data_IF_065580698447
#
_entry.id   IF_065580698447
#
_cell.length_a   1.000
_cell.length_b   1.000
_cell.length_c   1.000
_cell.angle_alpha   90.00
_cell.angle_beta   90.00
_cell.angle_gamma   90.00
#
_symmetry.space_group_name_H-M   'P 1'
#
loop_
_entity.id
_entity.type
_entity.pdbx_description
1 polymer ?
#
# COMPACT_ATOMS: atom_id res chain seq x y z
N UNK A 1 -23.90 8.95 4.99
CA UNK A 1 -22.85 8.43 4.14
C UNK A 1 -21.48 7.85 4.43
N UNK A 2 -20.87 8.80 5.03
CA UNK A 2 -19.25 8.25 5.11
C UNK A 2 -19.56 7.04 5.92
N UNK A 3 -19.96 6.49 6.81
CA UNK A 3 -19.91 5.09 7.54
C UNK A 3 -20.57 4.14 6.45
N UNK A 4 -21.49 4.69 5.18
CA UNK A 4 -22.11 3.40 4.17
C UNK A 4 -21.00 3.22 3.33
N UNK A 5 -20.81 4.73 2.61
CA UNK A 5 -19.74 4.33 1.43
C UNK A 5 -18.08 3.63 2.12
N UNK A 6 -17.83 4.81 3.29
CA UNK A 6 -16.38 4.03 3.39
C UNK A 6 -16.34 2.73 4.43
N UNK A 7 -17.70 2.59 4.84
CA UNK A 7 -17.58 1.16 5.76
C UNK A 7 -17.56 0.15 4.12
N UNK A 8 -18.86 -0.08 3.22
CA UNK A 8 -18.97 -1.23 1.86
C UNK A 8 -17.43 -1.10 1.35
N UNK A 9 -16.59 0.14 1.20
CA UNK A 9 -15.33 -0.13 0.27
C UNK A 9 -14.29 -0.77 1.27
N UNK A 10 -14.50 -0.40 2.61
CA UNK A 10 -13.42 -1.10 3.29
C UNK A 10 -13.41 -2.92 3.66
N UNK A 11 -14.67 -3.11 3.73
CA UNK A 11 -15.23 -4.42 3.96
C UNK A 11 -15.12 -5.12 2.19
N UNK A 12 -15.29 -4.33 1.33
CA UNK A 12 -15.45 -5.07 -0.06
C UNK A 12 -13.97 -5.54 -0.61
N UNK A 13 -12.90 -4.07 -0.31
CA UNK A 13 -11.40 -4.51 -0.35
C UNK A 13 -11.23 -5.66 0.30
N UNK A 14 -11.44 -6.19 1.81
CA UNK A 14 -11.07 -6.68 3.06
C UNK A 14 -11.33 -8.24 2.56
N UNK A 15 -12.91 -8.50 1.94
CA UNK A 15 -13.06 -9.81 0.73
C UNK A 15 -12.46 -9.75 -0.31
N UNK A 16 -12.03 -8.91 -1.02
CA UNK A 16 -10.84 -9.07 -2.26
C UNK A 16 -9.83 -9.85 -1.47
N UNK A 17 -9.22 -9.30 -0.43
CA UNK A 17 -7.80 -10.16 0.59
C UNK A 17 -8.20 -11.31 0.79
N UNK A 18 -9.75 -11.88 1.44
CA UNK A 18 -10.04 -13.53 1.28
C UNK A 18 -9.94 -14.12 0.08
N UNK A 19 -9.70 -13.61 -1.02
CA UNK A 19 -10.19 -13.71 -2.48
C UNK A 19 -8.48 -14.32 -2.94
N UNK A 20 -7.36 -13.37 -2.11
CA UNK A 20 -6.21 -13.23 -2.73
C UNK A 20 -5.06 -13.66 -2.00
N UNK A 21 -5.37 -13.45 -0.71
CA UNK A 21 -4.08 -14.22 0.46
C UNK A 21 -4.37 -14.85 1.58
N UNK A 22 -5.28 -15.98 1.29
CA UNK A 22 -5.03 -16.91 2.59
C UNK A 22 -4.35 -17.86 1.93
N UNK A 23 -3.62 -18.65 0.56
CA UNK A 23 -2.73 -19.51 0.46
C UNK A 23 -1.75 -18.99 1.10
N UNK A 24 -1.19 -17.56 1.87
CA UNK A 24 0.02 -16.95 2.04
C UNK A 24 0.12 -17.63 3.54
N UNK A 25 -0.69 -18.35 4.54
CA UNK A 25 -1.39 -18.58 5.39
C UNK A 25 -0.45 -20.30 5.59
N UNK A 26 -0.92 -20.91 4.32
CA UNK A 26 0.05 -22.22 4.16
C UNK A 26 1.31 -22.41 3.99
N UNK A 27 2.20 -22.92 4.43
CA UNK A 27 4.06 -23.23 4.09
C UNK A 27 4.17 -24.32 3.46
N UNK A 28 3.98 -25.23 2.36
CA UNK A 28 3.95 -25.68 1.23
C UNK A 28 5.06 -26.54 1.71
N UNK A 29 5.90 -26.78 2.85
CA UNK A 29 6.69 -27.91 3.23
C UNK A 29 7.04 -28.39 2.43
N UNK A 30 8.07 -29.17 1.93
CA UNK A 30 8.76 -30.18 1.23
C UNK A 30 8.28 -30.29 0.04
N UNK A 31 7.56 -29.29 -0.58
CA UNK A 31 7.22 -29.30 -2.11
C UNK A 31 8.02 -28.10 -2.83
N UNK A 32 8.72 -28.87 -4.00
CA UNK A 32 9.42 -27.99 -4.64
C UNK A 32 8.84 -28.09 -5.84
N UNK A 33 8.84 -27.08 -7.37
CA UNK A 33 8.58 -26.98 -8.24
C UNK A 33 9.63 -26.11 -9.24
N UNK A 34 9.66 -26.96 -10.18
CA UNK A 34 10.68 -27.02 -11.27
C UNK A 34 11.80 -26.79 -11.09
N UNK A 35 12.55 -27.37 -9.33
CA UNK A 35 13.83 -26.89 -8.80
C UNK A 35 14.07 -25.72 -7.94
N UNK A 36 12.30 -25.16 -7.63
CA UNK A 36 12.68 -23.66 -6.85
C UNK A 36 11.33 -24.27 -5.77
N UNK A 37 11.67 -23.53 -4.68
CA UNK A 37 10.73 -23.88 -3.39
C UNK A 37 9.26 -23.30 -4.03
N UNK A 38 8.60 -24.03 -3.50
CA UNK A 38 6.75 -24.27 -3.92
C UNK A 38 5.86 -22.93 -4.06
N UNK A 39 6.24 -22.35 -2.70
CA UNK A 39 5.53 -21.43 -2.38
C UNK A 39 5.97 -20.06 -2.71
N UNK A 40 7.82 -19.86 -3.19
CA UNK A 40 7.95 -18.70 -3.98
C UNK A 40 7.75 -18.67 -5.41
N UNK A 41 7.57 -19.52 -5.95
CA UNK A 41 7.10 -19.99 -6.94
C UNK A 41 5.75 -19.17 -7.54
N UNK A 42 4.84 -20.28 -6.43
CA UNK A 42 3.48 -19.50 -6.56
C UNK A 42 3.34 -18.20 -5.92
N UNK A 43 3.84 -17.76 -4.86
CA UNK A 43 3.90 -16.08 -4.85
C UNK A 43 4.38 -15.42 -6.34
N UNK A 44 5.50 -16.00 -6.92
CA UNK A 44 6.04 -14.90 -7.73
C UNK A 44 4.72 -15.00 -9.02
N UNK A 45 4.12 -16.07 -9.36
CA UNK A 45 3.15 -16.31 -10.64
C UNK A 45 2.08 -14.92 -10.41
N UNK A 46 1.65 -15.36 -9.02
CA UNK A 46 0.09 -14.81 -8.37
C UNK A 46 0.84 -13.30 -9.00
N UNK A 47 1.84 -12.65 -8.27
CA UNK A 47 2.53 -11.07 -8.06
C UNK A 47 2.48 -10.81 -9.81
N UNK A 48 2.89 -11.64 -10.39
CA UNK A 48 3.23 -11.33 -11.95
C UNK A 48 2.12 -11.24 -12.55
N UNK A 49 0.94 -12.02 -12.67
CA UNK A 49 -0.39 -11.33 -12.36
C UNK A 49 -1.18 -10.26 -11.78
N UNK A 50 -1.16 -10.21 -10.79
CA UNK A 50 -1.48 -9.18 -10.42
C UNK A 50 -0.49 -7.81 -10.76
N UNK A 51 0.57 -7.60 -11.41
CA UNK A 51 1.22 -6.70 -12.14
C UNK A 51 0.95 -6.47 -13.53
N UNK A 52 0.24 -7.49 -14.56
CA UNK A 52 0.05 -6.68 -15.67
C UNK A 52 -1.07 -6.80 -15.52
N UNK A 53 -2.13 -6.90 -14.21
CA UNK A 53 -3.85 -6.31 -14.03
C UNK A 53 -3.25 -4.94 -13.67
N UNK A 54 -2.51 -4.89 -13.17
CA UNK A 54 -2.04 -3.54 -12.65
C UNK A 54 -1.93 -2.54 -13.96
N UNK A 55 -0.74 -2.88 -14.88
CA UNK A 55 -0.48 -1.79 -16.07
C UNK A 55 -1.43 -1.79 -17.34
N UNK A 56 -2.26 -2.56 -17.48
CA UNK A 56 -3.54 -2.84 -18.09
C UNK A 56 -4.60 -2.18 -17.26
N UNK A 57 -4.73 -1.75 -16.10
CA UNK A 57 -5.75 -1.13 -15.49
C UNK A 57 -5.82 0.20 -15.23
N UNK A 58 -4.55 0.69 -15.62
CA UNK A 58 -4.68 2.39 -15.61
C UNK A 58 -5.47 2.66 -16.63
N UNK A 59 -5.60 1.87 -17.69
CA UNK A 59 -6.38 2.44 -18.88
C UNK A 59 -7.94 1.97 -18.51
N UNK A 60 -7.74 0.84 -18.46
CA UNK A 60 -9.53 -0.10 -17.88
C UNK A 60 -9.96 0.37 -17.02
N UNK A 61 -9.22 1.10 -16.08
CA UNK A 61 -10.38 1.70 -14.53
C UNK A 61 -10.56 3.61 -15.33
N UNK A 62 -9.91 4.06 -16.28
CA UNK A 62 -10.03 5.23 -16.80
C UNK A 62 -11.18 5.46 -17.26
N UNK A 63 -11.58 4.55 -18.39
CA UNK A 63 -12.61 3.83 -19.42
C UNK A 63 -13.84 3.67 -18.70
N UNK A 64 -13.46 2.73 -17.57
CA UNK A 64 -14.35 2.02 -17.19
C UNK A 64 -16.38 2.70 -16.60
N UNK A 65 -17.34 2.87 -17.56
CA UNK A 65 -18.44 3.91 -17.10
C UNK A 65 -18.75 2.76 -15.95
N UNK A 66 -19.74 3.68 -14.95
CA UNK A 66 -20.83 3.26 -13.90
C UNK A 66 -21.01 2.02 -14.00
N UNK A 67 -22.00 1.94 -15.39
CA UNK A 67 -23.12 0.83 -15.73
C UNK A 67 -21.87 -0.54 -15.74
N UNK A 68 -21.20 -0.72 -15.86
CA UNK A 68 -20.06 -1.43 -16.27
C UNK A 68 -19.31 -2.27 -14.86
N UNK A 69 -19.14 -1.43 -13.78
CA UNK A 69 -18.38 -0.94 -12.31
C UNK A 69 -18.88 -2.65 -12.13
N UNK A 70 -19.40 -2.54 -11.97
CA UNK A 70 -20.26 -4.04 -10.92
C UNK A 70 -20.36 -5.01 -11.68
N UNK A 71 -20.65 -5.36 -13.20
CA UNK A 71 -20.55 -6.43 -13.77
C UNK A 71 -18.54 -6.92 -13.91
N UNK A 72 -17.50 -5.76 -13.94
CA UNK A 72 -16.23 -6.16 -14.00
C UNK A 72 -15.51 -6.92 -12.29
N UNK A 73 -16.64 -6.17 -11.38
CA UNK A 73 -16.68 -6.85 -9.73
C UNK A 73 -16.77 -8.10 -10.12
N UNK A 74 -17.85 -8.49 -10.41
CA UNK A 74 -18.71 -9.97 -10.31
C UNK A 74 -17.53 -10.40 -11.18
N UNK A 75 -17.20 -10.24 -12.48
CA UNK A 75 -16.70 -11.29 -13.28
C UNK A 75 -15.26 -11.57 -12.60
N UNK A 76 -14.37 -10.51 -12.40
CA UNK A 76 -13.40 -10.56 -11.41
C UNK A 76 -13.49 -11.58 -9.98
N UNK A 77 -14.19 -11.34 -9.45
CA UNK A 77 -14.66 -12.59 -8.07
C UNK A 77 -15.01 -13.79 -8.52
N UNK A 78 -15.70 -14.16 -10.19
CA UNK A 78 -15.91 -15.55 -10.30
C UNK A 78 -14.58 -16.03 -10.84
N UNK A 79 -13.85 -15.04 -11.62
CA UNK A 79 -12.29 -15.67 -12.37
C UNK A 79 -11.62 -15.61 -11.17
N UNK A 80 -11.20 -15.16 -10.29
CA UNK A 80 -10.63 -15.44 -8.92
C UNK A 80 -11.10 -16.42 -8.16
N UNK A 81 -12.42 -16.55 -8.38
CA UNK A 81 -12.63 -18.10 -6.72
C UNK A 81 -12.31 -19.32 -8.15
N UNK A 82 -12.52 -19.28 -9.49
CA UNK A 82 -12.69 -20.46 -10.47
C UNK A 82 -11.22 -20.50 -10.43
N UNK A 83 -10.15 -19.85 -10.39
CA UNK A 83 -9.00 -19.83 -10.17
C UNK A 83 -8.54 -20.64 -9.02
N UNK A 84 -8.86 -20.20 -7.66
CA UNK A 84 -8.70 -21.02 -6.26
C UNK A 84 -9.28 -22.20 -6.38
N UNK A 85 -10.22 -22.39 -7.15
CA UNK A 85 -11.18 -23.97 -7.28
C UNK A 85 -9.63 -25.20 -8.18
N UNK A 86 -9.50 -24.71 -8.84
CA UNK A 86 -8.34 -24.92 -10.52
C UNK A 86 -7.07 -25.19 -9.05
N UNK A 87 -6.53 -23.94 -8.26
CA UNK A 87 -5.53 -24.23 -7.59
C UNK A 87 -5.61 -25.65 -6.97
N UNK A 88 -6.67 -25.87 -6.31
CA UNK A 88 -7.14 -27.31 -5.46
C UNK A 88 -6.81 -28.53 -5.52
N UNK A 89 -8.07 -28.30 -7.59
CA UNK A 89 -8.19 -29.23 -8.23
C UNK A 89 -7.00 -29.80 -9.14
N UNK A 90 -6.09 -29.43 -9.56
CA UNK A 90 -4.90 -29.49 -10.70
C UNK A 90 -3.57 -30.25 -9.33
N UNK A 91 -3.01 -31.21 -9.87
CA UNK A 91 -1.59 -31.72 -9.29
C UNK A 91 -0.84 -30.63 -9.29
N UNK A 92 0.09 -30.62 -8.13
CA UNK A 92 1.08 -29.98 -7.87
C UNK A 92 2.53 -30.57 -9.01
N UNK A 93 3.04 -29.59 -9.77
CA UNK A 93 3.27 -28.02 -9.70
C UNK A 93 2.48 -27.34 -10.60
N UNK A 94 2.07 -28.12 -11.14
CA UNK A 94 0.70 -27.22 -12.32
C UNK A 94 -0.33 -26.46 -11.78
N UNK A 95 -0.34 -26.50 -10.94
CA UNK A 95 -1.69 -25.44 -10.07
C UNK A 95 -0.77 -24.25 -9.83
N UNK A 96 0.21 -24.21 -10.13
CA UNK A 96 0.53 -22.71 -9.50
C UNK A 96 0.12 -21.95 -10.38
N UNK A 97 0.21 -22.57 -11.99
CA UNK A 97 -0.64 -21.35 -13.18
C UNK A 97 -2.14 -20.64 -12.62
N UNK A 98 -3.01 -21.19 -12.08
CA UNK A 98 -4.03 -21.42 -11.54
C UNK A 98 -3.69 -19.63 -10.75
N UNK A 99 -3.06 -19.04 -10.29
CA UNK A 99 -2.74 -18.64 -9.44
C UNK A 99 -2.36 -17.53 -10.34
N UNK A 100 -1.56 -17.32 -11.26
CA UNK A 100 -1.53 -16.26 -11.90
C UNK A 100 -3.00 -15.39 -12.65
N UNK A 101 -3.88 -16.73 -12.76
CA UNK A 101 -5.56 -15.94 -13.16
C UNK A 101 -6.08 -15.09 -11.65
N UNK A 102 -5.78 -15.49 -10.85
CA UNK A 102 -6.09 -15.46 -9.34
C UNK A 102 -6.19 -13.16 -9.43
N UNK A 103 -4.38 -13.66 -9.52
CA UNK A 103 -3.37 -12.11 -9.68
C UNK A 103 -3.92 -11.06 -10.56
N UNK A 104 -3.88 -11.68 -11.67
CA UNK A 104 -4.71 -10.88 -12.98
C UNK A 104 -6.28 -10.53 -12.32
N UNK A 105 -7.11 -11.69 -12.04
CA UNK A 105 -8.81 -11.25 -11.93
C UNK A 105 -8.45 -10.24 -10.89
N UNK A 106 -7.86 -9.79 -9.55
CA UNK A 106 -7.87 -9.19 -8.54
C UNK A 106 -7.22 -7.94 -8.99
N UNK A 107 -6.16 -7.58 -9.74
CA UNK A 107 -5.02 -6.69 -9.81
C UNK A 107 -5.54 -5.64 -9.61
N UNK A 108 -7.08 -5.51 -10.30
CA UNK A 108 -7.08 -3.76 -10.69
C UNK A 108 -8.94 -3.75 -9.56
N UNK A 109 -9.45 -4.45 -8.37
CA UNK A 109 -10.05 -4.08 -7.94
C UNK A 109 -9.78 -3.22 -7.30
N UNK A 110 -8.64 -2.93 -6.33
CA UNK A 110 -8.54 -1.33 -5.88
C UNK A 110 -9.14 -0.63 -6.57
N UNK A 111 -8.55 0.44 -7.86
CA UNK A 111 -9.20 0.98 -8.49
C UNK A 111 -10.56 1.02 -8.80
N UNK A 112 -11.26 -0.13 -9.21
CA UNK A 112 -12.05 -0.33 -9.12
C UNK A 112 -13.17 0.38 -8.13
N UNK A 113 -13.01 -0.51 -6.94
CA UNK A 113 -13.63 0.18 -5.61
C UNK A 113 -13.30 1.26 -5.26
N UNK A 114 -12.50 1.69 -5.33
CA UNK A 114 -11.88 3.49 -5.00
C UNK A 114 -13.01 4.25 -6.13
N UNK A 115 -12.63 3.80 -6.95
CA UNK A 115 -13.76 4.81 -8.44
C UNK A 115 -15.37 5.03 -7.82
N UNK A 116 -15.86 4.33 -6.72
CA UNK A 116 -17.59 4.53 -6.63
C UNK A 116 -17.11 5.40 -5.81
N UNK A 117 -16.09 5.41 -4.70
CA UNK A 117 -16.18 6.54 -3.74
C UNK A 117 -15.04 7.80 -4.18
N UNK A 118 -14.71 8.34 -5.41
CA UNK A 118 -14.15 9.01 -5.51
C UNK A 118 -15.03 10.11 -6.24
N UNK A 119 -14.31 11.41 -6.46
CA UNK A 119 -15.20 12.43 -7.22
C UNK A 119 -16.09 12.94 -5.86
N UNK A 120 -15.96 13.09 -4.70
CA UNK A 120 -16.42 13.83 -4.07
C UNK A 120 -16.34 14.71 -2.86
N UNK A 121 -16.57 15.88 -1.99
CA UNK A 121 -15.76 16.10 -0.84
C UNK A 121 -15.40 15.47 -0.01
N UNK A 122 -15.67 14.04 0.49
CA UNK A 122 -15.08 13.56 1.14
C UNK A 122 -14.64 12.93 0.74
N UNK A 123 -14.07 12.58 -0.41
CA UNK A 123 -13.30 11.41 -1.02
C UNK A 123 -11.91 11.38 0.12
N UNK A 124 -11.55 12.36 0.51
CA UNK A 124 -9.97 11.78 1.82
C UNK A 124 -10.32 11.18 2.39
N UNK A 125 -11.23 11.47 3.25
CA UNK A 125 -11.74 11.10 4.40
C UNK A 125 -12.21 9.22 4.31
N UNK A 126 -12.90 8.91 2.78
CA UNK A 126 -13.25 8.07 2.01
C UNK A 126 -11.99 6.82 1.77
N UNK A 127 -10.79 7.87 1.43
CA UNK A 127 -9.89 7.03 0.70
C UNK A 127 -8.57 6.65 1.85
N UNK A 128 -8.68 7.35 2.93
CA UNK A 128 -8.17 6.64 4.26
C UNK A 128 -8.37 5.64 4.74
N UNK A 129 -9.82 5.34 4.91
CA UNK A 129 -10.26 4.40 4.98
C UNK A 129 -10.23 3.51 4.40
N UNK A 130 -10.75 3.31 3.16
CA UNK A 130 -10.09 2.81 2.56
C UNK A 130 -8.72 2.11 2.42
N UNK A 131 -7.59 3.05 2.46
CA UNK A 131 -6.50 2.12 2.85
C UNK A 131 -6.70 1.59 3.96
N UNK A 132 -6.81 1.85 5.16
CA UNK A 132 -6.55 0.85 6.46
C UNK A 132 -7.03 -0.28 5.75
N UNK A 133 -7.95 -0.76 5.21
CA UNK A 133 -8.19 -2.13 4.43
C UNK A 133 -7.19 -3.02 4.30
N UNK A 134 -6.23 -2.60 3.67
CA UNK A 134 -4.85 -2.84 2.91
C UNK A 134 -4.36 -3.82 4.62
N UNK A 135 -3.92 -3.49 5.71
CA UNK A 135 -3.29 -4.06 6.88
C UNK A 135 -4.08 -4.96 7.59
N UNK A 136 -5.33 -4.48 7.87
CA UNK A 136 -5.82 -5.63 8.57
C UNK A 136 -6.64 -6.77 7.68
N UNK A 137 -6.90 -6.53 6.12
CA UNK A 137 -7.20 -8.08 5.69
C UNK A 137 -6.29 -8.69 5.65
N UNK A 138 -4.58 -8.28 5.12
CA UNK A 138 -3.69 -9.35 5.61
C UNK A 138 -4.02 -10.18 6.37
N UNK A 139 -3.58 -9.56 7.65
CA UNK A 139 -3.26 -10.81 8.89
C UNK A 139 -5.03 -11.56 9.06
N UNK A 140 -5.73 -10.75 9.16
CA UNK A 140 -7.43 -11.31 8.72
C UNK A 140 -7.42 -12.47 8.13
N UNK A 141 -7.14 -12.55 6.68
CA UNK A 141 -7.30 -13.48 5.69
C UNK A 141 -6.39 -14.61 6.08
N UNK A 142 -4.43 -14.31 6.50
CA UNK A 142 -3.83 -15.59 7.03
C UNK A 142 -4.45 -16.22 8.25
N UNK A 143 -5.02 -15.33 9.49
CA UNK A 143 -5.33 -15.92 10.48
C UNK A 143 -6.97 -16.84 10.27
N UNK A 144 -7.87 -16.05 9.25
CA UNK A 144 -8.89 -17.27 8.62
C UNK A 144 -8.08 -18.66 8.38
N UNK A 145 -7.31 -18.62 7.34
CA UNK A 145 -6.15 -18.98 6.38
C UNK A 145 -5.82 -20.34 7.09
N UNK A 146 -5.22 -19.91 8.66
CA UNK A 146 -4.42 -21.07 9.81
C UNK A 146 -5.63 -21.87 10.62
N UNK A 147 -6.98 -20.65 10.82
CA UNK A 147 -8.27 -21.58 11.64
C UNK A 147 -8.47 -22.63 10.81
N UNK A 148 -8.69 -22.51 9.62
CA UNK A 148 -9.79 -23.02 8.45
C UNK A 148 -8.32 -25.08 8.55
N UNK A 149 -7.22 -24.34 8.13
CA UNK A 149 -6.29 -25.82 8.03
C UNK A 149 -6.16 -26.34 9.76
N UNK A 150 -6.43 -25.40 10.90
CA UNK A 150 -5.54 -26.33 12.20
C UNK A 150 -7.12 -26.55 12.83
N UNK A 151 -8.05 -25.85 12.54
CA UNK A 151 -9.24 -26.14 13.08
C UNK A 151 -10.73 -26.96 12.50
N UNK A 152 -10.43 -26.65 10.68
CA UNK A 152 -11.38 -27.26 10.28
C UNK A 152 -10.85 -28.63 9.56
N UNK A 153 -9.43 -28.71 9.36
CA UNK A 153 -8.69 -29.73 8.66
C UNK A 153 -8.45 -29.44 7.34
N UNK A 154 -8.94 -28.45 6.74
CA UNK A 154 -8.68 -28.47 5.44
C UNK A 154 -7.77 -28.32 4.62
N UNK A 155 -6.73 -29.03 3.45
CA UNK A 155 -5.91 -29.04 3.31
C UNK A 155 -5.46 -27.75 2.69
N UNK A 156 -3.91 -27.48 2.28
CA UNK A 156 -3.65 -26.48 1.80
C UNK A 156 -3.69 -25.49 0.93
N UNK A 157 -4.36 -26.55 0.03
CA UNK A 157 -4.52 -26.20 -1.54
C UNK A 157 -6.33 -25.98 -1.55
N UNK A 158 -6.89 -26.62 -0.38
CA UNK A 158 -8.51 -26.57 -0.85
C UNK A 158 -8.60 -24.99 -0.04
N UNK A 159 -8.20 -25.19 1.01
CA UNK A 159 -8.23 -23.60 2.41
C UNK A 159 -8.12 -22.37 0.95
N UNK A 160 -7.80 -21.87 0.07
CA UNK A 160 -7.96 -21.08 -0.58
C UNK A 160 -9.19 -20.71 -1.38
N UNK A 161 -9.75 -21.90 -1.41
CA UNK A 161 -11.19 -21.63 -2.54
C UNK A 161 -12.40 -21.81 -1.64
N UNK A 162 -11.82 -23.15 0.11
CA UNK A 162 -13.14 -22.33 0.58
C UNK A 162 -13.37 -21.16 1.07
N UNK A 163 -12.16 -20.31 1.62
CA UNK A 163 -12.71 -19.05 2.33
C UNK A 163 -13.12 -18.30 1.17
N UNK A 164 -12.83 -18.57 -0.16
CA UNK A 164 -13.27 -17.76 -1.38
C UNK A 164 -14.55 -18.36 -1.48
N UNK A 165 -14.89 -19.38 -1.66
CA UNK A 165 -16.19 -19.16 -2.14
C UNK A 165 -17.12 -18.62 -0.79
N UNK A 166 -16.97 -18.51 0.65
CA UNK A 166 -17.75 -17.82 1.61
C UNK A 166 -17.48 -16.57 0.77
N UNK A 167 -16.15 -15.90 0.48
CA UNK A 167 -16.62 -14.56 0.45
C UNK A 167 -17.27 -13.65 -0.82
N UNK A 168 -17.08 -14.23 -1.77
CA UNK A 168 -17.95 -14.44 -3.25
C UNK A 168 -19.15 -13.76 -2.91
N UNK A 169 -20.29 -14.14 -1.97
CA UNK A 169 -21.29 -14.17 -1.91
C UNK A 169 -21.28 -12.50 -1.04
N UNK A 170 -20.94 -12.36 -0.57
CA UNK A 170 -20.43 -11.63 0.89
C UNK A 170 -20.06 -10.13 -0.03
N UNK A 171 -18.93 -10.75 -0.97
CA UNK A 171 -18.36 -9.28 -1.76
C UNK A 171 -19.13 -9.03 -2.45
N UNK A 172 -19.95 -9.45 -3.13
CA UNK A 172 -21.11 -9.32 -4.42
C UNK A 172 -22.18 -8.43 -3.92
N UNK A 173 -22.49 -8.92 -2.66
CA UNK A 173 -23.58 -7.98 -1.65
C UNK A 173 -22.99 -6.64 -1.88
N UNK A 174 -21.93 -6.23 -0.98
CA UNK A 174 -20.83 -5.35 -0.67
C UNK A 174 -20.68 -5.04 -2.13
N UNK A 175 -20.82 -4.71 -3.06
CA UNK A 175 -20.33 -4.64 -4.69
C UNK A 175 -21.90 -3.83 -5.16
N UNK A 176 -23.17 -4.37 -4.82
CA UNK A 176 -24.32 -4.07 -5.09
C UNK A 176 -24.32 -2.70 -4.46
N UNK A 177 -24.27 -2.90 -3.00
CA UNK A 177 -24.46 -1.58 -1.98
C UNK A 177 -23.66 -0.37 -2.52
N UNK A 178 -22.03 -0.64 -2.53
CA UNK A 178 -21.76 0.19 -3.75
C UNK A 178 -22.21 0.71 -4.82
N UNK A 179 -22.48 0.00 -5.28
CA UNK A 179 -23.80 0.56 -6.73
C UNK A 179 -24.59 1.18 -6.65
N UNK A 180 -24.91 1.05 -5.42
CA UNK A 180 -26.32 2.20 -5.02
C UNK A 180 -25.64 3.47 -4.47
N UNK A 181 -24.67 3.31 -3.96
CA UNK A 181 -24.36 4.61 -3.74
C UNK A 181 -24.98 6.68 -4.65
N UNK A 182 -25.21 7.14 -4.05
CA UNK A 182 -25.84 8.15 -4.64
C UNK A 182 -24.93 8.84 -5.79
N UNK A 183 -24.97 9.37 -6.92
CA UNK A 183 -24.05 10.29 -7.63
C UNK A 183 -23.56 11.35 -6.58
N UNK A 184 -21.99 12.05 -7.12
CA UNK A 184 -21.90 13.03 -6.95
C UNK A 184 -22.33 14.30 -6.91
N UNK A 185 -22.86 15.39 -6.27
CA UNK A 185 -23.63 16.28 -5.79
C UNK A 185 -23.09 17.43 -6.99
N UNK A 186 -23.64 18.41 -7.42
CA UNK A 186 -23.20 19.95 -7.89
C UNK A 186 -21.73 20.22 -7.63
N UNK A 187 -22.05 20.32 -6.23
CA UNK A 187 -21.58 20.63 -4.85
C UNK A 187 -19.65 20.26 -5.05
N UNK A 188 -19.61 18.61 -5.00
CA UNK A 188 -19.08 17.93 -4.73
C UNK A 188 -18.11 18.12 -6.33
N UNK A 189 -18.61 18.44 -7.43
CA UNK A 189 -17.91 18.38 -8.47
C UNK A 189 -17.18 19.62 -8.37
N UNK A 190 -17.78 20.72 -7.88
CA UNK A 190 -17.45 22.67 -8.05
C UNK A 190 -16.68 22.77 -6.87
N UNK A 191 -16.32 21.73 -5.97
CA UNK A 191 -15.60 21.88 -4.95
C UNK A 191 -14.39 20.65 -5.01
N UNK A 192 -14.59 19.44 -6.25
CA UNK A 192 -13.66 18.82 -6.72
C UNK A 192 -11.96 19.69 -7.17
N UNK A 193 -11.46 19.92 -6.36
CA UNK A 193 -9.87 20.41 -7.09
C UNK A 193 -9.22 19.56 -8.10
N UNK A 194 -9.59 20.64 -9.16
CA UNK A 194 -9.39 20.29 -10.87
C UNK A 194 -7.82 19.34 -10.28
N UNK A 195 -8.09 18.00 -10.68
CA UNK A 195 -6.82 16.75 -10.53
C UNK A 195 -6.12 17.52 -12.11
N UNK A 196 -5.81 18.46 -12.13
CA UNK A 196 -4.87 18.12 -13.35
C UNK A 196 -3.86 17.52 -13.96
N UNK A 197 -4.34 16.65 -14.87
CA UNK A 197 -3.18 15.33 -15.46
C UNK A 197 -2.21 16.49 -16.17
N UNK A 198 -1.30 15.60 -15.29
CA UNK A 198 0.37 16.45 -15.57
C UNK A 198 0.48 15.55 -17.02
N UNK A 199 1.07 16.61 -18.32
CA UNK A 199 1.56 16.20 -19.33
C UNK A 199 2.94 15.99 -18.99
N UNK A 200 3.62 15.05 -20.66
CA UNK A 200 5.03 14.72 -20.46
C UNK A 200 6.31 15.75 -19.73
N UNK A 201 5.89 17.48 -20.17
CA UNK A 201 6.47 18.25 -19.52
C UNK A 201 6.31 18.74 -18.72
N UNK A 202 5.55 18.48 -18.40
CA UNK A 202 5.00 19.00 -16.69
C UNK A 202 5.53 18.00 -15.40
N UNK A 203 5.76 16.44 -15.78
CA UNK A 203 6.35 15.84 -15.49
C UNK A 203 7.61 15.32 -14.76
N UNK A 204 8.43 15.63 -16.50
CA UNK A 204 9.84 16.00 -16.35
C UNK A 204 10.31 16.88 -15.66
N UNK A 205 9.22 18.18 -15.82
CA UNK A 205 9.86 19.69 -14.68
C UNK A 205 9.51 19.23 -13.68
N UNK A 206 8.58 18.34 -12.98
CA UNK A 206 8.79 18.27 -11.51
C UNK A 206 9.38 17.20 -11.01
N UNK A 207 10.05 16.03 -11.66
CA UNK A 207 10.94 15.50 -11.29
C UNK A 207 11.97 16.19 -11.45
N UNK A 208 12.97 17.07 -12.01
CA UNK A 208 13.72 17.93 -12.24
C UNK A 208 14.32 19.15 -11.25
N UNK A 209 12.96 19.29 -10.90
CA UNK A 209 12.99 20.26 -9.73
C UNK A 209 12.98 19.73 -8.05
N UNK A 210 12.46 18.37 -7.86
CA UNK A 210 12.78 17.94 -6.88
C UNK A 210 13.41 16.56 -6.93
N UNK A 211 14.32 16.27 -8.12
CA UNK A 211 15.02 15.35 -7.72
C UNK A 211 15.43 13.94 -6.97
N UNK A 212 16.36 15.05 -6.17
CA UNK A 212 17.50 14.63 -5.19
C UNK A 212 15.93 13.80 -3.89
N UNK A 213 15.25 14.69 -3.30
CA UNK A 213 14.47 14.01 -2.72
C UNK A 213 13.52 12.68 -3.16
N UNK A 214 12.87 13.17 -4.29
CA UNK A 214 11.84 12.15 -5.04
C UNK A 214 12.91 10.94 -5.22
N UNK A 215 14.14 10.67 -5.53
CA UNK A 215 15.10 9.24 -5.66
C UNK A 215 15.04 9.09 -4.56
N UNK A 216 15.63 9.67 -3.67
CA UNK A 216 15.93 9.20 -1.99
C UNK A 216 14.53 8.76 -1.22
N UNK A 217 13.31 9.17 -1.68
CA UNK A 217 11.87 8.53 -1.31
C UNK A 217 11.81 7.70 -2.19
N UNK A 218 11.76 7.65 -3.03
CA UNK A 218 11.08 6.40 -4.11
C UNK A 218 12.24 5.18 -4.23
N UNK A 219 13.30 4.99 -3.91
CA UNK A 219 14.48 4.13 -3.64
C UNK A 219 14.11 3.52 -2.33
N UNK A 220 13.89 4.35 -1.25
CA UNK A 220 13.13 4.13 0.75
C UNK A 220 11.93 2.82 0.48
N UNK A 221 11.02 4.05 -0.06
CA UNK A 221 9.85 3.18 -0.59
C UNK A 221 9.40 1.78 -1.03
N UNK A 222 10.34 2.08 -2.16
CA UNK A 222 10.45 0.68 -3.19
C UNK A 222 11.41 -0.65 -2.01
N UNK A 223 12.16 -0.09 -0.80
CA UNK A 223 12.75 -1.32 -0.06
C UNK A 223 11.79 -1.56 0.64
N UNK A 224 10.90 -0.31 1.20
CA UNK A 224 10.03 -0.67 2.40
C UNK A 224 8.84 -2.01 1.51
N UNK A 225 8.39 -1.78 0.68
CA UNK A 225 7.47 -2.24 -0.66
C UNK A 225 7.49 -4.21 -0.73
N UNK A 226 9.22 -4.11 -1.22
CA UNK A 226 10.00 -5.60 -0.91
C UNK A 226 9.52 -6.30 0.30
N UNK A 227 10.20 -4.78 1.40
CA UNK A 227 9.96 -5.90 2.84
C UNK A 227 8.64 -6.23 3.26
N UNK A 228 8.11 -5.56 2.79
CA UNK A 228 6.39 -5.74 3.47
C UNK A 228 5.63 -7.08 2.68
N UNK A 229 6.13 -7.37 1.25
CA UNK A 229 5.46 -7.96 0.33
C UNK A 229 6.33 -9.93 1.06
N UNK A 230 7.61 -9.25 1.41
CA UNK A 230 8.43 -10.49 1.69
C UNK A 230 7.18 -11.58 3.28
N UNK A 231 7.39 -10.08 4.29
CA UNK A 231 6.46 -10.25 5.77
C UNK A 231 5.08 -11.12 5.26
N UNK A 232 4.12 -10.08 4.18
CA UNK A 232 3.13 -10.53 3.99
C UNK A 232 3.20 -11.76 3.68
N UNK A 233 3.93 -12.06 2.72
CA UNK A 233 3.95 -13.56 1.67
C UNK A 233 4.60 -15.00 2.43
N UNK A 234 5.28 -14.15 3.50
CA UNK A 234 6.02 -15.91 4.16
C UNK A 234 6.11 -15.76 5.72
N UNK A 235 5.20 -14.95 6.02
CA UNK A 235 5.01 -14.84 7.38
C UNK A 235 5.56 -16.13 8.06
N UNK A 236 4.43 -17.08 7.83
CA UNK A 236 4.41 -18.52 8.77
C UNK A 236 5.63 -19.26 8.45
N UNK A 237 6.77 -18.59 7.58
CA UNK A 237 7.88 -19.64 7.39
C UNK A 237 9.24 -18.32 8.02
N UNK A 238 8.51 -17.25 8.62
CA UNK A 238 9.23 -16.41 8.94
C UNK A 238 9.26 -16.88 10.88
N UNK A 239 8.10 -17.03 11.36
CA UNK A 239 7.62 -17.41 12.54
C UNK A 239 7.22 -18.82 12.39
N UNK A 240 7.60 -18.94 13.71
CA UNK A 240 7.13 -20.51 14.14
C UNK A 240 6.00 -20.63 15.17
N UNK A 241 4.46 -20.79 14.06
CA UNK A 241 3.43 -21.02 14.87
C UNK A 241 2.85 -22.15 15.45
N UNK A 242 3.66 -22.65 16.51
CA UNK A 242 3.97 -23.74 17.34
C UNK A 242 3.56 -23.22 18.64
N UNK A 243 2.61 -23.09 19.03
CA UNK A 243 2.07 -22.95 20.63
C UNK A 243 1.38 -21.04 20.83
N UNK A 244 1.02 -20.85 19.12
CA UNK A 244 0.41 -19.55 19.68
C UNK A 244 -0.91 -19.20 18.26
N UNK A 245 -1.80 -19.10 18.83
CA UNK A 245 -3.09 -18.76 17.88
C UNK A 245 -3.19 -19.01 17.03
N UNK A 246 -3.99 -19.79 15.95
CA UNK A 246 -4.46 -18.98 14.89
C UNK A 246 -4.66 -17.63 14.77
N UNK A 247 -5.52 -16.62 15.14
CA UNK A 247 -5.59 -15.28 15.47
C UNK A 247 -4.46 -14.29 15.60
N UNK A 248 -3.06 -14.78 15.68
CA UNK A 248 -2.43 -14.07 15.84
C UNK A 248 -2.12 -12.96 15.35
N UNK A 249 -2.07 -13.06 14.08
CA UNK A 249 -1.57 -12.17 13.01
C UNK A 249 -2.77 -10.78 13.02
N UNK A 250 -3.81 -11.46 12.89
CA UNK A 250 -5.31 -10.84 12.73
C UNK A 250 -5.35 -9.75 14.21
N UNK A 251 -4.98 -10.20 15.53
CA UNK A 251 -4.54 -9.28 16.64
C UNK A 251 -3.70 -8.06 16.58
N UNK A 252 -2.50 -8.30 15.74
CA UNK A 252 -1.48 -7.84 15.83
C UNK A 252 -1.90 -6.89 14.62
N UNK A 253 -2.07 -6.84 13.53
CA UNK A 253 -2.27 -6.43 12.83
C UNK A 253 -3.70 -5.51 12.74
N UNK A 254 -4.64 -5.89 13.51
CA UNK A 254 -5.60 -4.80 14.24
C UNK A 254 -5.25 -3.88 15.00
N UNK A 255 -4.21 -4.27 15.77
CA UNK A 255 -3.85 -3.15 17.04
C UNK A 255 -2.64 -2.14 16.36
N UNK A 256 -1.74 -2.68 15.80
CA UNK A 256 -1.17 -2.12 14.26
C UNK A 256 -1.68 -1.08 13.72
N UNK A 257 -3.13 -1.14 13.01
CA UNK A 257 -4.17 -0.10 12.73
C UNK A 257 -4.54 0.65 13.29
N UNK A 258 -4.97 0.18 14.92
CA UNK A 258 -5.77 1.38 15.69
C UNK A 258 -4.68 2.40 16.19
N UNK A 259 -3.32 2.12 16.37
CA UNK A 259 -2.94 3.20 16.59
C UNK A 259 -1.85 3.73 15.47
N UNK A 260 -1.82 3.33 13.95
CA UNK A 260 -1.65 4.37 12.84
C UNK A 260 -2.82 4.99 12.30
N UNK A 261 -4.18 4.79 12.23
CA UNK A 261 -5.28 5.60 12.58
C UNK A 261 -4.62 6.10 13.57
N UNK A 262 -4.85 6.53 15.12
CA UNK A 262 -4.68 7.96 15.48
C UNK A 262 -3.52 8.69 15.16
N UNK A 263 -2.40 7.89 15.01
CA UNK A 263 -1.21 9.11 15.12
C UNK A 263 -1.37 9.61 13.19
N UNK A 264 -2.16 8.98 12.38
CA UNK A 264 -2.57 9.83 11.29
C UNK A 264 -3.90 10.63 11.59
N UNK A 265 -4.82 10.40 12.36
CA UNK A 265 -5.74 11.23 12.54
C UNK A 265 -5.53 12.05 13.08
N UNK A 266 -4.31 12.42 14.24
CA UNK A 266 -3.57 13.36 14.98
C UNK A 266 -3.45 14.48 14.00
N UNK A 267 -3.22 14.21 12.67
CA UNK A 267 -2.26 15.12 12.08
C UNK A 267 -3.49 16.06 10.94
N UNK A 268 -4.51 15.62 11.31
CA UNK A 268 -5.46 16.78 10.80
C UNK A 268 -5.37 17.84 11.49
N UNK A 269 -5.15 18.18 13.06
CA UNK A 269 -5.20 19.23 13.68
C UNK A 269 -4.22 19.93 13.13
N UNK A 270 -2.92 19.61 12.47
CA UNK A 270 -1.51 19.91 11.93
C UNK A 270 -1.78 21.56 10.69
N UNK A 271 -2.73 22.19 10.56
CA UNK A 271 -3.15 22.60 9.58
C UNK A 271 -1.41 23.32 8.78
N UNK A 272 -0.19 23.65 9.36
CA UNK A 272 1.15 23.95 8.41
C UNK A 272 1.21 22.44 7.60
N UNK A 273 1.14 22.21 6.23
CA UNK A 273 2.13 21.17 5.72
C UNK A 273 2.97 20.73 5.63
N UNK A 274 4.05 21.97 5.36
CA UNK A 274 5.50 21.49 5.86
C UNK A 274 6.06 20.78 7.95
N UNK A 275 5.12 21.37 8.18
CA UNK A 275 5.31 20.92 9.80
C UNK A 275 4.71 19.07 9.54
N UNK A 276 3.48 18.97 9.02
CA UNK A 276 3.25 17.71 8.87
C UNK A 276 3.61 16.42 8.15
N UNK A 277 4.32 17.05 6.86
CA UNK A 277 5.56 16.14 6.78
C UNK A 277 7.10 16.26 7.21
N UNK A 278 7.28 16.77 7.88
CA UNK A 278 8.74 16.71 8.73
C UNK A 278 8.21 15.81 9.79
N UNK A 279 6.82 15.91 10.19
CA UNK A 279 6.24 14.74 11.84
C UNK A 279 5.98 13.08 11.18
N UNK A 280 5.42 13.23 9.93
CA UNK A 280 5.51 11.89 9.54
C UNK A 280 6.48 11.67 9.24
N UNK A 281 7.80 12.17 8.29
CA UNK A 281 8.74 12.10 8.05
C UNK A 281 9.64 11.58 9.71
N UNK A 282 9.44 11.97 10.69
CA UNK A 282 9.91 12.26 11.63
C UNK A 282 9.81 10.61 12.33
N UNK A 283 8.27 10.01 12.50
CA UNK A 283 7.58 9.03 12.50
C UNK A 283 8.20 7.72 11.65
N UNK A 284 8.49 8.02 10.67
CA UNK A 284 9.33 7.26 9.43
C UNK A 284 10.60 6.28 10.15
N UNK A 285 11.42 7.73 10.43
CA UNK A 285 12.68 7.75 10.65
C UNK A 285 12.46 7.33 11.93
N UNK A 286 12.13 7.00 13.43
CA UNK A 286 11.83 6.70 14.43
C UNK A 286 11.40 5.06 14.22
N UNK A 287 10.42 5.05 13.28
CA UNK A 287 9.96 3.47 13.10
C UNK A 287 11.30 2.75 12.31
N UNK A 288 11.68 3.16 11.20
CA UNK A 288 12.79 2.28 10.43
C UNK A 288 14.00 2.32 11.01
N UNK A 289 14.37 3.26 12.32
CA UNK A 289 15.45 3.21 12.58
C UNK A 289 15.04 1.79 13.85
N UNK A 290 13.99 1.86 14.50
CA UNK A 290 13.30 0.85 15.94
C UNK A 290 13.23 0.02 15.28
N UNK A 291 12.95 -0.92 13.85
CA UNK A 291 13.06 -1.55 12.75
C UNK A 291 14.36 -2.44 12.63
N UNK A 292 15.13 -1.70 12.14
CA UNK A 292 16.44 -2.13 12.17
C UNK A 292 17.74 -1.92 13.49
N UNK A 293 16.98 -1.37 14.38
CA UNK A 293 17.79 -2.16 15.77
C UNK A 293 17.17 -3.19 16.23
N UNK A 294 16.01 -3.48 16.26
CA UNK A 294 15.03 -4.59 17.09
C UNK A 294 15.43 -5.87 15.91
N UNK A 295 16.19 -5.29 14.63
CA UNK A 295 16.68 -6.76 13.59
C UNK A 295 18.08 -6.82 13.71
N UNK A 296 18.91 -6.25 14.06
CA UNK A 296 20.47 -6.20 14.19
C UNK A 296 20.43 -6.94 15.51
N UNK A 297 19.70 -6.70 16.35
CA UNK A 297 19.91 -7.37 17.52
C UNK A 297 18.95 -8.27 18.42
N UNK A 298 18.58 -9.27 17.14
CA UNK A 298 17.51 -10.20 17.37
C UNK A 298 18.07 -11.32 18.78
N UNK A 299 18.92 -12.01 18.38
CA UNK A 299 19.56 -12.87 19.37
C UNK A 299 19.71 -12.42 21.04
N UNK A 300 20.11 -10.92 21.11
CA UNK A 300 20.90 -10.21 22.15
C UNK A 300 19.50 -9.57 22.75
N UNK A 301 18.61 -9.36 22.60
CA UNK A 301 17.34 -8.91 23.03
C UNK A 301 16.15 -9.65 23.58
N UNK A 302 16.22 -11.03 22.81
CA UNK A 302 16.13 -12.05 23.50
C UNK A 302 14.08 -11.79 23.33
N UNK A 303 13.68 -10.82 22.70
CA UNK A 303 11.85 -10.55 22.54
C UNK A 303 11.38 -12.09 22.03
N UNK A 304 10.16 -11.78 22.83
CA UNK A 304 8.75 -12.90 22.42
C UNK A 304 8.35 -12.39 20.72
N UNK A 305 8.15 -13.84 20.21
CA UNK A 305 7.87 -13.90 18.87
C UNK A 305 6.40 -12.49 18.77
N UNK A 306 5.80 -12.57 19.37
CA UNK A 306 4.48 -11.21 19.75
C UNK A 306 5.16 -10.05 19.55
N UNK A 307 6.03 -9.46 20.27
CA UNK A 307 6.78 -8.38 20.83
C UNK A 307 7.71 -8.45 19.53
N UNK A 308 8.03 -8.96 18.89
CA UNK A 308 9.08 -8.91 17.57
C UNK A 308 8.33 -8.37 16.96
N UNK A 309 6.99 -9.08 16.30
CA UNK A 309 6.20 -9.07 15.27
C UNK A 309 5.24 -7.58 15.23
N UNK A 310 5.34 -7.41 16.58
CA UNK A 310 4.75 -6.43 16.77
C UNK A 310 5.24 -4.87 16.30
N UNK A 311 6.39 -4.85 16.90
CA UNK A 311 7.13 -4.09 16.49
C UNK A 311 7.58 -3.76 15.07
N UNK A 312 8.07 -5.11 14.27
CA UNK A 312 8.43 -5.11 12.93
C UNK A 312 7.17 -4.48 12.01
N UNK A 313 5.58 -5.12 12.42
CA UNK A 313 4.85 -5.04 11.94
C UNK A 313 4.28 -3.55 11.82
N UNK A 314 4.26 -2.95 13.00
CA UNK A 314 4.32 -1.10 13.33
C UNK A 314 5.07 -0.54 12.67
N UNK A 315 6.30 -0.67 13.20
CA UNK A 315 7.68 0.47 12.49
C UNK A 315 7.42 0.23 10.81
N UNK A 316 7.24 -0.83 10.22
CA UNK A 316 6.93 -0.96 8.47
C UNK A 316 5.76 -0.18 8.03
N UNK A 317 4.56 -0.58 8.72
CA UNK A 317 2.98 0.40 8.11
C UNK A 317 3.25 1.34 8.18
N UNK A 318 3.92 2.15 9.07
CA UNK A 318 4.03 3.11 9.84
C UNK A 318 4.63 4.31 8.49
N UNK A 319 5.78 3.33 7.83
CA UNK A 319 6.58 4.13 6.90
C UNK A 319 5.82 3.74 5.68
N UNK A 320 4.78 2.62 5.55
CA UNK A 320 4.56 1.93 4.21
C UNK A 320 3.27 2.93 4.22
N UNK A 321 2.35 3.18 4.69
CA UNK A 321 1.15 4.09 4.90
C UNK A 321 0.90 5.61 4.75
N UNK A 322 2.62 6.28 5.23
CA UNK A 322 2.89 7.30 5.62
C UNK A 322 2.56 7.72 3.73
N UNK A 323 3.25 7.40 2.86
CA UNK A 323 3.20 7.22 1.61
C UNK A 323 1.97 6.96 0.56
N UNK A 324 1.06 6.11 0.93
CA UNK A 324 -0.27 5.61 -0.02
C UNK A 324 -1.22 6.31 0.76
N UNK A 325 -1.04 7.57 1.78
CA UNK A 325 -2.22 8.28 2.19
C UNK A 325 -2.14 9.77 1.97
N UNK A 326 -1.04 10.19 2.69
CA UNK A 326 -1.13 11.92 3.64
C UNK A 326 -0.05 12.74 2.60
N UNK A 327 1.38 11.60 2.82
CA UNK A 327 2.41 12.53 2.48
C UNK A 327 2.24 13.16 0.58
N UNK A 328 2.22 12.35 0.02
CA UNK A 328 2.30 13.27 -1.78
C UNK A 328 0.85 14.40 -1.61
N UNK A 329 -0.06 14.23 -0.90
CA UNK A 329 -1.12 14.55 -0.46
C UNK A 329 -0.52 16.51 0.04
N UNK A 330 0.57 16.32 1.19
CA UNK A 330 0.91 17.16 1.75
C UNK A 330 2.33 17.84 0.91
N UNK A 331 2.73 17.18 0.22
CA UNK A 331 3.80 17.51 -0.60
C UNK A 331 3.21 18.35 -1.81
N UNK A 332 2.37 18.33 -2.50
CA UNK A 332 1.80 18.66 -3.59
C UNK A 332 1.25 20.06 -3.15
N UNK A 333 0.64 19.94 -1.85
CA UNK A 333 -0.20 21.36 -1.14
C UNK A 333 1.11 22.17 -0.83
N UNK A 334 2.32 22.05 -0.15
CA UNK A 334 3.40 22.33 0.53
C UNK A 334 3.72 23.40 -0.55
N UNK A 335 4.39 22.39 -1.77
CA UNK A 335 4.86 23.02 -3.17
C UNK A 335 4.28 24.02 -3.89
N UNK A 336 3.28 23.86 -3.42
CA UNK A 336 2.26 24.49 -4.97
C UNK A 336 2.15 23.65 -6.29
N UNK A 337 2.33 22.58 -6.03
CA UNK A 337 3.01 21.42 -7.81
C UNK A 337 1.56 21.30 -8.42
N UNK A 338 1.47 21.35 -9.61
CA UNK A 338 0.17 21.19 -10.27
C UNK A 338 0.24 19.67 -10.74
N UNK A 339 -0.17 19.14 -9.95
CA UNK A 339 -0.11 17.56 -10.32
C UNK A 339 -1.65 16.68 -9.37
N UNK A 340 -1.30 14.91 -9.81
CA UNK A 340 -1.96 14.13 -8.91
C UNK A 340 -1.18 12.88 -8.45
N UNK A 341 -1.91 12.97 -7.34
CA UNK A 341 -1.05 12.40 -6.07
C UNK A 341 -0.88 10.58 -6.40
N UNK A 342 -2.34 10.37 -7.41
CA UNK A 342 -2.25 8.90 -8.18
C UNK A 342 -1.30 8.40 -8.87
N UNK A 343 -0.34 9.47 -9.54
CA UNK A 343 0.35 9.00 -10.50
C UNK A 343 1.89 8.23 -9.54
N UNK A 344 2.11 9.38 -8.58
CA UNK A 344 3.09 9.25 -7.43
C UNK A 344 2.71 7.87 -7.05
N UNK A 345 1.65 7.41 -6.25
CA UNK A 345 1.06 6.00 -5.80
C UNK A 345 1.69 4.93 -6.76
N UNK A 346 0.81 5.02 -7.81
CA UNK A 346 0.83 4.11 -8.98
C UNK A 346 2.16 3.60 -9.16
N UNK A 347 2.84 4.95 -9.45
CA UNK A 347 4.33 4.38 -9.97
C UNK A 347 5.22 3.82 -8.77
N UNK A 348 5.16 4.13 -7.74
CA UNK A 348 5.70 3.70 -6.74
C UNK A 348 5.36 1.80 -6.28
N UNK A 349 3.82 2.00 -6.61
CA UNK A 349 3.37 0.74 -6.59
C UNK A 349 4.12 -0.51 -7.46
N UNK A 350 3.70 0.05 -8.70
CA UNK A 350 4.80 -0.95 -10.07
C UNK A 350 6.38 -0.69 -9.71
N UNK A 351 6.62 -0.11 -9.14
CA UNK A 351 8.52 -0.25 -8.85
C UNK A 351 8.57 -1.17 -7.80
N UNK A 352 7.37 -0.94 -6.58
CA UNK A 352 7.47 -2.09 -5.48
C UNK A 352 7.30 -3.62 -5.99
N UNK A 353 6.36 -3.68 -6.43
CA UNK A 353 6.09 -5.28 -6.82
C UNK A 353 7.08 -5.29 -7.90
N UNK A 354 7.87 -5.19 -8.53
CA UNK A 354 8.76 -5.30 -9.83
C UNK A 354 9.53 -5.61 -8.71
N UNK A 355 10.43 -4.61 -7.68
CA UNK A 355 11.34 -4.82 -6.98
C UNK A 355 11.15 -6.41 -6.26
N UNK A 356 9.69 -6.72 -5.47
CA UNK A 356 9.43 -7.81 -4.78
C UNK A 356 9.80 -9.10 -5.56
N UNK A 357 9.14 -9.54 -7.04
CA UNK A 357 9.50 -10.29 -7.80
C UNK A 357 10.97 -10.69 -8.38
N UNK A 358 12.00 -9.42 -8.52
CA UNK A 358 13.35 -9.60 -8.64
C UNK A 358 13.92 -9.92 -7.23
N UNK A 359 13.53 -9.55 -5.99
CA UNK A 359 14.44 -9.98 -5.05
C UNK A 359 14.02 -11.62 -4.44
N UNK A 360 12.72 -12.19 -4.83
CA UNK A 360 12.70 -13.52 -4.82
C UNK A 360 13.29 -14.00 -5.52
N UNK A 361 13.12 -13.97 -7.13
CA UNK A 361 14.11 -15.06 -8.25
C UNK A 361 15.90 -14.62 -7.81
N UNK A 362 15.78 -13.75 -7.04
CA UNK A 362 17.13 -13.46 -6.63
C UNK A 362 17.69 -14.43 -5.71
N UNK A 363 16.58 -14.41 -4.66
CA UNK A 363 16.71 -15.34 -3.85
C UNK A 363 16.76 -16.98 -3.94
N UNK A 364 15.75 -16.83 -4.84
CA UNK A 364 15.43 -18.70 -5.53
C UNK A 364 17.22 -18.98 -6.34
N UNK A 365 17.26 -18.44 -7.10
CA UNK A 365 18.74 -18.65 -8.12
C UNK A 365 20.26 -18.66 -7.57
N UNK A 366 19.85 -17.82 -6.24
CA UNK A 366 21.65 -17.83 -5.66
C UNK A 366 21.59 -18.36 -4.55
N UNK A 367 20.30 -18.64 -3.06
CA UNK A 367 20.58 -19.28 -2.17
C UNK A 367 19.36 -20.03 -1.95
N UNK A 368 18.91 -21.03 -2.35
CA UNK A 368 18.16 -21.73 -2.23
C UNK A 368 17.81 -22.35 -0.70
N UNK A 369 18.58 -22.35 0.29
CA UNK A 369 18.40 -23.15 1.71
C UNK A 369 18.83 -21.98 2.86
N UNK A 370 17.53 -20.91 2.69
CA UNK A 370 17.97 -19.85 3.60
C UNK A 370 16.87 -19.61 4.90
N UNK A 371 17.33 -19.46 6.03
CA UNK A 371 16.44 -19.30 7.23
C UNK A 371 15.70 -18.36 7.06
N UNK A 372 14.45 -18.64 7.09
CA UNK A 372 13.27 -17.32 6.81
C UNK A 372 13.42 -16.13 7.99
N UNK A 373 13.89 -16.36 8.91
CA UNK A 373 13.81 -15.14 10.06
C UNK A 373 14.99 -14.74 10.01
N UNK A 374 16.18 -15.61 9.82
CA UNK A 374 17.62 -14.65 9.70
C UNK A 374 17.81 -13.82 7.92
N UNK A 375 17.23 -14.16 7.15
CA UNK A 375 16.93 -13.72 6.14
C UNK A 375 16.34 -12.20 5.99
N UNK A 376 14.84 -12.08 7.01
CA UNK A 376 13.93 -11.50 7.05
C UNK A 376 14.62 -10.35 8.21
N UNK A 377 15.29 -10.91 8.86
CA UNK A 377 16.26 -9.90 9.83
C UNK A 377 17.38 -9.33 9.50
N UNK A 378 18.02 -9.25 8.77
CA UNK A 378 18.70 -9.18 8.29
C UNK A 378 18.33 -7.73 7.07
N UNK A 379 17.85 -8.92 6.13
CA UNK A 379 17.47 -7.57 5.54
C UNK A 379 16.48 -6.54 5.93
N UNK A 380 15.21 -6.72 7.07
CA UNK A 380 14.90 -5.96 7.81
C UNK A 380 16.04 -4.57 8.31
N UNK A 381 17.08 -5.31 8.92
CA UNK A 381 18.45 -4.85 9.46
C UNK A 381 18.53 -3.73 8.32
N UNK A 382 19.08 -4.01 7.23
CA UNK A 382 19.62 -3.19 6.33
C UNK A 382 18.73 -2.10 5.55
N UNK A 383 17.70 -2.76 5.30
CA UNK A 383 16.39 -1.07 4.79
C UNK A 383 16.52 -0.23 5.69
N UNK A 384 16.43 -0.97 7.28
CA UNK A 384 15.96 0.01 8.31
C UNK A 384 17.02 1.21 8.29
N UNK A 385 18.44 0.75 8.43
CA UNK A 385 19.70 2.06 7.95
C UNK A 385 19.16 2.19 6.86
N UNK A 386 18.81 1.97 5.65
CA UNK A 386 19.13 2.76 4.34
C UNK A 386 18.34 4.09 4.59
N UNK A 387 16.63 3.55 5.28
CA UNK A 387 15.57 4.38 4.61
C UNK A 387 15.57 5.18 5.86
N UNK A 388 16.32 5.11 7.24
CA UNK A 388 16.72 6.09 8.26
C UNK A 388 17.56 7.18 7.98
N UNK A 389 18.55 6.49 7.17
CA UNK A 389 19.42 7.70 6.64
C UNK A 389 18.64 8.52 5.00
N UNK A 390 17.99 7.92 4.60
CA UNK A 390 17.12 8.83 3.57
C UNK A 390 15.89 9.14 3.49
N UNK A 391 15.05 9.41 4.69
CA UNK A 391 14.15 9.42 5.42
C UNK A 391 14.44 11.13 6.24
N UNK A 392 15.97 10.76 6.79
CA UNK A 392 16.23 11.75 7.87
C UNK A 392 16.82 13.38 6.41
N UNK A 393 17.69 12.74 5.61
CA UNK A 393 18.18 13.71 4.72
C UNK A 393 16.82 14.35 3.38
N UNK A 394 16.09 13.72 3.38
CA UNK A 394 14.62 14.01 2.66
C UNK A 394 14.01 15.06 4.01
N UNK A 395 14.07 14.51 4.89
CA UNK A 395 13.21 16.06 5.93
C UNK A 395 14.95 17.13 5.88
N UNK A 396 16.01 17.53 5.80
CA UNK A 396 16.98 18.44 5.92
C UNK A 396 16.63 18.82 4.36
N UNK A 397 16.55 18.27 3.29
CA UNK A 397 16.12 19.21 2.15
C UNK A 397 14.80 19.67 2.21
N UNK A 398 13.70 18.91 2.77
CA UNK A 398 11.96 19.81 2.40
C UNK A 398 12.32 20.84 3.23
N UNK A 399 12.62 20.53 4.58
CA UNK A 399 12.70 21.84 4.94
C UNK A 399 13.47 23.07 4.79
N UNK A 400 15.05 23.15 4.01
CA UNK A 400 15.48 23.71 3.16
C UNK A 400 15.00 24.51 2.25
N UNK A 401 14.31 23.60 1.43
CA UNK A 401 13.63 24.02 0.14
C UNK A 401 12.69 24.89 0.46
N UNK A 402 12.14 24.62 1.07
CA UNK A 402 10.64 25.51 1.64
C UNK A 402 11.01 26.51 2.38
N UNK A 403 11.86 26.74 3.38
CA UNK A 403 12.50 27.99 3.64
C UNK A 403 13.02 28.69 2.55
N UNK A 404 13.87 28.02 1.30
CA UNK A 404 14.11 28.75 0.77
C UNK A 404 12.86 29.56 -0.50
N UNK A 405 12.12 29.01 -0.64
CA UNK A 405 10.72 29.25 -1.45
C UNK A 405 10.02 30.09 -0.47
N UNK A 406 9.58 30.39 0.55
CA UNK A 406 9.12 31.31 1.24
C UNK A 406 10.13 32.34 1.09
N UNK A 407 11.41 32.50 1.21
CA UNK A 407 12.47 34.07 1.27
C UNK A 407 12.35 34.29 -0.40
N UNK A 408 11.84 33.91 -1.38
CA UNK A 408 11.55 34.09 -2.79
C UNK A 408 10.02 35.03 -2.83
N UNK A 409 9.22 33.79 -2.27
CA UNK A 409 7.71 34.23 -2.31
C UNK A 409 7.87 36.01 -1.46
N UNK A 410 7.99 35.66 -0.20
CA UNK A 410 8.21 37.38 0.64
C UNK A 410 9.07 38.59 -0.25
N UNK A 411 10.51 37.96 -0.85
CA UNK A 411 11.12 39.38 -1.78
C UNK A 411 10.30 39.63 -2.79
N UNK A 412 9.59 38.72 -3.63
CA UNK A 412 8.94 39.15 -5.06
C UNK A 412 7.83 39.90 -4.38
N UNK A 413 7.00 40.06 -3.07
CA UNK A 413 6.03 40.62 -2.60
C UNK A 413 6.04 42.07 -2.07
N UNK A 414 7.33 41.83 -1.87
CA UNK A 414 7.79 43.49 -1.21
C UNK A 414 8.51 44.40 -2.59
N UNK A 415 9.01 43.57 -3.51
CA UNK A 415 9.18 44.17 -5.06
C UNK A 415 8.21 44.75 -5.45
N UNK A 416 6.80 43.81 -6.06
CA UNK A 416 5.46 44.11 -6.00
C UNK A 416 4.66 45.02 -5.46
N UNK A 417 5.01 45.54 -4.27
CA UNK A 417 4.51 46.29 -3.13
C UNK A 417 5.32 47.73 -3.38
N UNK A 418 6.72 48.08 -3.71
CA UNK A 418 7.70 48.74 -3.75
C UNK A 418 6.96 49.39 -5.33
N UNK A 419 7.14 48.65 -6.11
CA UNK A 419 6.32 48.94 -7.88
C UNK A 419 5.36 49.55 -7.53
N UNK A 420 4.41 49.29 -6.86
CA UNK A 420 2.97 49.71 -7.09
C UNK A 420 2.95 51.23 -6.19
N UNK A 421 3.73 51.35 -4.85
CA UNK A 421 3.83 52.65 -4.63
C UNK A 421 4.19 53.76 -5.37
N UNK A 422 5.52 53.34 -5.97
CA UNK A 422 5.93 54.46 -7.03
C UNK A 422 5.33 54.80 -7.73
N UNK A 423 4.48 53.60 -8.31
CA UNK A 423 3.26 53.97 -9.53
C UNK A 423 2.02 54.79 -9.23
N UNK A 424 2.10 54.55 -8.12
CA UNK A 424 0.99 55.15 -7.12
C UNK A 424 1.08 56.55 -7.07
N UNK A 425 2.61 57.28 -6.51
CA UNK A 425 3.06 58.41 -6.33
C UNK A 425 3.61 59.34 -7.74
N UNK A 426 3.72 58.46 -8.94
CA UNK A 426 3.96 58.87 -9.99
C UNK A 426 2.57 59.54 -10.92
N UNK A 427 1.03 59.15 -10.50
CA UNK A 427 0.38 59.78 -11.04
C UNK A 427 -0.37 60.59 -9.72
N UNK A 428 0.08 61.27 -8.36
CA UNK A 428 -0.30 62.41 -7.88
C UNK A 428 0.03 63.93 -8.82
N UNK A 429 -0.76 64.60 -8.95
CA UNK A 429 -0.92 65.54 -9.63
C UNK A 429 0.15 66.88 -8.89
N UNK A 430 0.80 67.72 -9.07
CA UNK A 430 1.62 68.60 -8.88
C UNK A 430 0.69 69.61 -8.41
#
# INVERSE_FOLDING_TARGET
FILWAGGAALLSYSLVYALRKPFTAASFDGLDAFGLDYKVLVTIVQILGYLIAKFVGIKLISELKKEHRMKFILASILVAELSLVLFGLLPAPYNIFAMFFNGLSLGCMWGVIFSFIEGRRTTDILARLFGISIIISSGVAKSIGLFVMNTLHVGEFWMPALIGAFALPLLALLGYTLNRLPQPTQQDIAEKSQRVTLNGKQRKELFRNFMPVLILLFVANLLLVILRDIKEDFLVKIIDMSGHSSWLFAQIDSVVTLIILALFGMMVFVKSNIKVLVILLSMVVAGTATMSFVSLNYDTLQLSTVTWLFIQSLSLYIAYLCFQSIFFDRFIACFKIKGNVGFFIVTIDFIGYTGTVLVLMFKEFFNTDINWLDFYNQMSGYVGIICTVAFSCSIVYLVQRHKKEELLRTGRAVEEKSEMLQSAFSVMPS
#
